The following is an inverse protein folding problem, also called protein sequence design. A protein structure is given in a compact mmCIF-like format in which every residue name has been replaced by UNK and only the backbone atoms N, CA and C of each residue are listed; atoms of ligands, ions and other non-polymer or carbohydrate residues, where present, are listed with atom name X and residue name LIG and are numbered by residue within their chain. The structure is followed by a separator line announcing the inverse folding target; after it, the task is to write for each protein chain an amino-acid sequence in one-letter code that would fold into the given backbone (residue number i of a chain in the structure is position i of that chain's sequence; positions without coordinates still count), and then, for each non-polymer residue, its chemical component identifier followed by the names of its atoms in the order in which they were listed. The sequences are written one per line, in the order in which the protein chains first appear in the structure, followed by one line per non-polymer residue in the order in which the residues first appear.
data_IF_227800786215
#
_entry.id   IF_227800786215
#
_cell.length_a   1.000
_cell.length_b   1.000
_cell.length_c   1.000
_cell.angle_alpha   90.00
_cell.angle_beta   90.00
_cell.angle_gamma   90.00
#
_symmetry.space_group_name_H-M   'P 1'
#
loop_
_entity.id
_entity.type
_entity.pdbx_description
1 polymer ?
#
# COMPACT_ATOMS: atom_id res chain seq x y z
N UNK A 1 35.43 0.88 -3.14
CA UNK A 1 34.74 1.57 -3.36
C UNK A 1 34.87 3.53 -3.50
N UNK A 2 34.56 3.99 -4.58
CA UNK A 2 34.92 5.17 -4.33
C UNK A 2 36.28 5.88 -4.23
N UNK A 3 37.29 4.92 -4.16
CA UNK A 3 38.94 5.25 -3.50
C UNK A 3 38.97 4.82 -1.82
N UNK A 4 37.72 4.68 -1.74
CA UNK A 4 37.92 4.07 0.10
C UNK A 4 38.58 2.84 0.40
N UNK A 5 39.02 2.26 1.18
CA UNK A 5 39.17 0.95 2.05
C UNK A 5 38.15 0.67 3.00
N UNK A 6 37.65 -0.59 3.01
CA UNK A 6 36.51 -1.21 3.58
C UNK A 6 37.01 -2.40 4.35
N UNK A 7 35.99 -2.44 5.27
CA UNK A 7 35.79 -3.85 5.80
C UNK A 7 34.28 -4.34 6.10
N UNK A 8 33.75 -5.73 5.31
CA UNK A 8 32.85 -6.24 5.56
C UNK A 8 32.61 -7.14 6.28
N UNK A 9 31.44 -7.26 7.74
CA UNK A 9 31.84 -7.84 8.52
C UNK A 9 30.58 -8.35 9.17
N UNK A 10 29.88 -9.20 9.21
CA UNK A 10 28.51 -9.78 9.99
C UNK A 10 27.29 -8.74 8.97
N UNK A 11 27.45 -7.98 8.14
CA UNK A 11 26.23 -7.62 7.50
C UNK A 11 26.61 -5.90 7.65
N UNK A 12 27.75 -5.55 8.29
CA UNK A 12 28.34 -4.20 8.60
C UNK A 12 29.21 -3.58 7.94
N UNK A 13 29.41 -2.70 7.00
CA UNK A 13 30.29 -1.97 6.04
C UNK A 13 31.43 -0.61 7.18
N UNK A 14 32.59 -1.39 7.57
CA UNK A 14 33.50 -0.48 8.16
C UNK A 14 34.19 0.57 7.29
N UNK A 15 34.05 1.46 6.89
CA UNK A 15 35.21 2.49 6.24
C UNK A 15 36.00 3.16 7.20
N UNK A 16 36.85 3.52 7.10
CA UNK A 16 37.86 4.34 7.68
C UNK A 16 38.09 5.87 6.92
N UNK A 17 37.64 7.09 7.40
CA UNK A 17 37.59 8.46 7.01
C UNK A 17 37.89 9.05 7.78
N UNK A 18 38.96 10.01 7.59
CA UNK A 18 39.40 11.25 8.53
C UNK A 18 40.51 10.61 9.62
N UNK A 19 40.63 9.30 10.01
CA UNK A 19 41.28 8.62 10.92
C UNK A 19 40.09 8.02 11.71
N UNK A 20 38.83 8.30 11.40
CA UNK A 20 37.88 7.84 12.29
C UNK A 20 37.10 6.53 11.38
N UNK A 21 36.69 5.20 11.95
CA UNK A 21 36.17 4.07 11.34
C UNK A 21 34.63 4.80 11.59
N UNK A 22 34.25 4.80 10.52
CA UNK A 22 32.75 4.84 10.22
C UNK A 22 31.65 3.85 9.84
N UNK A 23 31.34 2.91 10.69
CA UNK A 23 30.30 1.86 10.58
C UNK A 23 28.65 2.58 9.76
N UNK A 24 28.19 1.66 8.41
CA UNK A 24 28.04 1.52 7.87
C UNK A 24 26.76 0.12 7.92
N UNK A 25 25.56 0.27 8.11
CA UNK A 25 24.36 -0.69 8.08
C UNK A 25 23.15 -0.49 7.69
N UNK A 26 22.71 -0.94 7.00
CA UNK A 26 21.22 -0.89 5.95
C UNK A 26 20.14 -1.57 6.65
N UNK A 27 19.39 -0.97 7.92
CA UNK A 27 17.93 -1.85 8.37
C UNK A 27 16.93 -0.82 7.98
N UNK A 28 16.05 -1.74 7.29
CA UNK A 28 14.73 -1.13 6.73
C UNK A 28 13.80 -0.88 8.27
N UNK A 29 13.23 -0.02 8.40
CA UNK A 29 12.13 0.38 9.57
C UNK A 29 11.10 -0.32 9.62
N UNK A 30 10.70 -0.81 10.44
CA UNK A 30 9.43 -2.10 10.58
C UNK A 30 8.37 -1.55 11.53
N UNK A 31 7.32 -2.26 11.81
CA UNK A 31 6.18 -1.97 12.28
C UNK A 31 6.30 -2.39 13.78
N UNK A 32 5.48 -2.98 14.76
CA UNK A 32 5.40 -3.11 15.77
C UNK A 32 4.14 -4.24 15.77
N UNK A 33 4.25 -5.20 15.10
CA UNK A 33 2.88 -6.03 15.23
C UNK A 33 1.34 -6.05 16.30
N UNK A 34 1.84 -5.90 17.40
CA UNK A 34 1.38 -6.38 18.36
C UNK A 34 0.42 -5.10 18.78
N UNK A 35 1.20 -3.43 18.44
CA UNK A 35 0.22 -2.75 18.24
C UNK A 35 -0.75 -2.60 16.75
N UNK A 36 -0.42 -3.49 15.69
CA UNK A 36 -1.01 -3.67 14.54
C UNK A 36 -2.41 -4.47 15.14
N UNK A 37 -2.12 -5.81 15.95
CA UNK A 37 -2.75 -6.83 16.24
C UNK A 37 -3.89 -6.28 17.36
N UNK A 38 -3.66 -5.20 18.42
CA UNK A 38 -4.37 -4.65 19.16
C UNK A 38 -5.23 -3.82 18.41
N UNK A 39 -4.83 -3.00 17.53
CA UNK A 39 -5.44 -2.02 16.72
C UNK A 39 -7.21 -2.82 15.77
N UNK A 40 -6.24 -3.98 15.27
CA UNK A 40 -7.26 -4.79 14.52
C UNK A 40 -8.06 -5.92 15.53
N UNK A 41 -8.12 -6.11 16.45
CA UNK A 41 -8.55 -6.94 17.47
C UNK A 41 -9.75 -5.58 18.09
N UNK A 42 -9.80 -4.51 18.01
CA UNK A 42 -10.35 -3.50 18.13
C UNK A 42 -11.16 -2.68 16.68
N UNK A 43 -10.60 -2.43 16.11
CA UNK A 43 -11.20 -2.67 14.64
C UNK A 43 -12.34 -3.51 14.12
N UNK A 44 -12.19 -5.03 14.60
CA UNK A 44 -13.16 -6.12 14.13
C UNK A 44 -13.75 -5.93 15.00
N UNK A 45 -14.21 -4.86 15.92
CA UNK A 45 -15.42 -5.02 16.57
C UNK A 45 -15.56 -3.36 16.22
N UNK A 46 -15.04 -2.96 15.70
CA UNK A 46 -15.43 -1.09 15.36
C UNK A 46 -16.82 -1.19 14.16
N UNK A 47 -18.08 -0.62 14.73
CA UNK A 47 -18.70 -0.52 13.61
C UNK A 47 -18.50 -0.52 12.26
N UNK A 48 -17.77 0.45 11.70
CA UNK A 48 -17.29 0.66 10.64
C UNK A 48 -16.63 -0.42 9.53
N UNK A 49 -16.59 -1.28 10.04
CA UNK A 49 -15.90 -2.19 9.20
C UNK A 49 -17.55 -3.22 8.11
N UNK A 50 -18.20 -3.54 8.71
CA UNK A 50 -19.66 -4.07 8.03
C UNK A 50 -20.12 -3.28 7.39
N UNK A 51 -20.21 -1.60 7.83
CA UNK A 51 -20.81 -0.60 6.94
C UNK A 51 -20.06 -0.60 5.47
N UNK A 52 -18.37 -0.63 5.60
CA UNK A 52 -17.76 -0.71 4.40
C UNK A 52 -17.92 -2.21 3.64
N UNK A 53 -18.56 -3.53 4.29
CA UNK A 53 -18.76 -4.54 4.04
C UNK A 53 -20.32 -4.32 2.98
N UNK A 54 -21.45 -3.39 3.43
CA UNK A 54 -22.60 -3.61 2.52
C UNK A 54 -22.43 -2.46 1.76
N UNK A 55 -21.77 -1.73 2.07
CA UNK A 55 -21.06 -0.22 0.96
C UNK A 55 -20.67 -1.11 -0.38
N UNK A 56 -20.37 -2.18 -0.02
CA UNK A 56 -19.22 -2.86 -1.46
C UNK A 56 -19.35 -4.37 -0.93
N UNK A 57 -20.86 -4.45 -1.10
CA UNK A 57 -20.97 -6.08 -1.34
C UNK A 57 -20.98 -6.41 -2.52
N UNK A 58 -20.58 -7.18 -2.77
CA UNK A 58 -20.33 -7.81 -4.11
C UNK A 58 -19.46 -7.26 -4.82
N UNK A 59 -18.78 -6.20 -4.65
CA UNK A 59 -17.44 -5.60 -5.37
C UNK A 59 -16.16 -6.42 -5.04
N UNK A 60 -15.01 -5.91 -5.47
CA UNK A 60 -13.89 -5.85 -5.11
C UNK A 60 -13.24 -5.00 -4.48
N UNK A 61 -12.86 -4.33 -3.20
CA UNK A 61 -12.34 -3.12 -3.01
C UNK A 61 -10.63 -3.08 -3.36
N UNK A 62 -10.03 -1.93 -4.43
CA UNK A 62 -8.73 -1.62 -4.16
C UNK A 62 -8.45 -0.32 -2.89
N UNK A 63 -7.88 -0.95 -2.03
CA UNK A 63 -7.50 0.47 -1.36
C UNK A 63 -6.20 1.00 -1.42
N UNK A 64 -6.26 2.28 -1.35
CA UNK A 64 -5.08 2.91 -1.48
C UNK A 64 -5.16 3.83 0.02
N UNK A 65 -4.19 4.19 0.54
CA UNK A 65 -3.83 5.04 1.70
C UNK A 65 -2.55 5.65 1.75
N UNK A 66 -2.73 6.64 1.88
CA UNK A 66 -1.06 7.69 1.63
C UNK A 66 -1.44 9.29 2.32
N UNK A 67 -0.54 10.09 2.51
CA UNK A 67 -0.50 11.07 2.50
C UNK A 67 -0.59 12.03 1.45
N UNK A 68 -1.21 13.39 0.90
CA UNK A 68 -1.30 14.00 0.14
C UNK A 68 0.29 14.46 -0.24
N UNK A 69 1.06 13.87 -1.23
CA UNK A 69 2.41 14.32 -1.68
C UNK A 69 2.70 13.81 -2.74
N UNK A 70 3.34 14.40 -3.75
CA UNK A 70 3.77 14.24 -4.71
C UNK A 70 4.51 12.95 -5.15
N UNK A 71 5.06 12.33 -3.68
CA UNK A 71 6.01 11.21 -4.26
C UNK A 71 5.37 10.23 -4.09
N UNK A 72 3.98 9.83 -3.43
CA UNK A 72 2.83 8.59 -3.44
C UNK A 72 2.50 8.17 -4.83
N UNK A 73 1.97 9.03 -5.78
CA UNK A 73 1.54 8.33 -6.79
C UNK A 73 0.12 8.02 -6.57
N UNK A 74 -0.51 8.83 -6.42
CA UNK A 74 -1.87 8.64 -5.68
C UNK A 74 -2.36 8.19 -7.26
N UNK A 75 -2.28 9.98 -8.18
CA UNK A 75 -2.61 9.66 -9.97
C UNK A 75 -2.27 8.63 -10.48
N UNK A 76 -1.31 7.63 -10.35
CA UNK A 76 -0.68 6.40 -11.11
C UNK A 76 -1.51 5.46 -10.64
N UNK A 77 -2.45 5.52 -9.19
CA UNK A 77 -3.23 4.64 -8.93
C UNK A 77 -4.26 4.61 -9.53
N UNK A 78 -4.75 6.17 -9.92
CA UNK A 78 -5.92 6.64 -10.36
C UNK A 78 -5.91 5.94 -11.77
N UNK A 79 -4.99 6.11 -12.98
CA UNK A 79 -4.66 6.05 -14.08
C UNK A 79 -4.79 4.51 -14.47
N UNK A 80 -3.92 3.60 -13.58
CA UNK A 80 -4.20 2.31 -13.05
C UNK A 80 -5.21 1.58 -13.48
N UNK A 81 -6.42 2.14 -12.63
CA UNK A 81 -8.00 1.95 -12.32
C UNK A 81 -8.36 2.33 -13.69
N UNK A 82 -8.49 3.58 -13.76
CA UNK A 82 -9.20 3.78 -15.49
C UNK A 82 -8.53 2.91 -16.45
N UNK A 83 -7.24 2.62 -16.62
CA UNK A 83 -6.69 1.83 -17.34
C UNK A 83 -7.53 0.21 -17.33
N UNK A 84 -7.21 -0.10 -16.09
CA UNK A 84 -8.08 -1.61 -15.73
C UNK A 84 -9.72 -1.83 -16.32
N UNK A 85 -10.36 -0.73 -15.83
CA UNK A 85 -11.35 -0.40 -16.45
C UNK A 85 -11.70 -0.51 -17.69
N UNK A 86 -10.73 -0.05 -18.57
CA UNK A 86 -11.01 0.40 -19.91
C UNK A 86 -10.39 -1.40 -20.71
N UNK A 87 -9.54 -1.97 -20.62
CA UNK A 87 -8.73 -2.64 -20.43
C UNK A 87 -9.56 -4.09 -20.18
N UNK A 88 -10.43 -4.19 -19.12
CA UNK A 88 -11.06 -5.01 -18.70
C UNK A 88 -12.89 -4.56 -17.84
N UNK A 89 -13.64 -4.64 -19.13
CA UNK A 89 -14.88 -4.39 -19.17
C UNK A 89 -15.57 -5.40 -17.99
N UNK A 90 -15.08 -6.09 -17.94
CA UNK A 90 -15.93 -7.36 -16.90
C UNK A 90 -15.44 -7.03 -15.41
N UNK A 91 -14.62 -5.85 -14.75
CA UNK A 91 -15.03 -5.27 -13.70
C UNK A 91 -15.82 -3.86 -13.46
N UNK A 92 -16.13 -2.80 -14.57
CA UNK A 92 -16.84 -1.95 -14.60
C UNK A 92 -18.43 -3.07 -13.35
N UNK A 93 -18.19 -2.07 -12.92
CA UNK A 93 -19.99 -1.85 -11.67
C UNK A 93 -19.40 -3.69 -10.65
N UNK A 94 -17.88 -3.72 -10.50
CA UNK A 94 -17.40 -5.17 -9.96
C UNK A 94 -16.01 -4.77 -8.55
N UNK A 95 -15.48 -3.85 -9.41
CA UNK A 95 -14.17 -3.30 -8.65
C UNK A 95 -14.00 -1.35 -8.38
N UNK A 96 -13.51 -1.72 -7.13
CA UNK A 96 -13.82 0.17 -6.58
C UNK A 96 -12.53 0.30 -6.43
N UNK A 97 -11.82 1.39 -6.38
CA UNK A 97 -10.57 1.86 -5.51
C UNK A 97 -11.18 2.99 -4.51
N UNK A 98 -11.39 2.68 -3.17
CA UNK A 98 -11.35 2.88 -2.48
C UNK A 98 -9.96 4.41 -1.73
N UNK A 99 -9.43 5.48 -2.31
CA UNK A 99 -8.50 6.15 -2.11
C UNK A 99 -8.36 7.30 -1.02
N UNK A 100 -8.07 6.66 0.37
CA UNK A 100 -7.70 7.62 1.47
C UNK A 100 -6.28 8.77 1.39
N UNK A 101 -6.49 9.56 0.90
CA UNK A 101 -5.65 10.49 0.94
C UNK A 101 -5.54 11.85 2.28
N UNK A 102 -4.78 11.04 3.45
CA UNK A 102 -4.40 11.87 4.70
C UNK A 102 -3.97 13.10 4.30
N UNK A 103 -4.24 14.26 5.40
CA UNK A 103 -3.37 15.96 5.13
C UNK A 103 -2.04 15.86 4.69
N UNK A 104 -1.50 16.34 4.42
CA UNK A 104 -0.09 16.47 3.86
C UNK A 104 0.18 17.04 5.66
N UNK A 105 1.63 15.93 5.86
CA UNK A 105 2.52 15.73 7.14
C UNK A 105 3.47 17.14 6.83
N UNK A 106 3.47 18.02 6.00
CA UNK A 106 4.65 19.37 6.08
C UNK A 106 4.01 20.31 4.90
N UNK A 107 4.74 21.22 4.81
CA UNK A 107 4.52 22.74 4.20
C UNK A 107 4.97 22.54 2.65
N UNK A 108 4.71 21.27 1.73
CA UNK A 108 4.92 21.24 0.61
C UNK A 108 4.02 22.26 -0.49
N UNK A 109 5.35 22.87 -1.17
CA UNK A 109 4.71 23.89 -2.32
C UNK A 109 3.98 22.95 -3.54
N UNK A 110 3.11 23.11 -3.65
CA UNK A 110 2.26 22.65 -5.10
C UNK A 110 0.26 22.01 -4.51
N UNK A 111 1.03 21.76 -3.21
CA UNK A 111 -0.28 20.65 -2.69
C UNK A 111 -1.99 20.72 -3.39
N UNK A 112 -2.09 22.09 -3.01
CA UNK A 112 -3.38 22.39 -3.69
C UNK A 112 -3.41 22.10 -5.03
N UNK A 113 -2.35 21.94 -5.96
CA UNK A 113 -2.54 21.42 -7.66
C UNK A 113 -2.17 20.37 -7.44
N UNK A 114 -1.77 19.41 -6.93
CA UNK A 114 -2.19 17.93 -6.72
C UNK A 114 -3.51 17.47 -6.39
N UNK A 115 -4.08 18.45 -5.14
CA UNK A 115 -5.14 17.48 -4.71
C UNK A 115 -6.44 18.30 -6.12
N UNK A 116 -6.41 18.92 -6.89
CA UNK A 116 -6.92 19.90 -7.92
C UNK A 116 -6.70 18.37 -9.15
N UNK A 117 -5.47 18.20 -9.17
CA UNK A 117 -5.27 16.78 -10.60
C UNK A 117 -5.99 15.81 -9.52
N UNK A 118 -5.90 15.45 -8.61
CA UNK A 118 -6.27 14.27 -8.04
C UNK A 118 -8.20 14.14 -8.02
N UNK A 119 -8.56 15.39 -7.85
CA UNK A 119 -9.95 15.54 -7.88
C UNK A 119 -10.59 15.37 -9.08
N UNK A 120 -9.80 16.40 -10.15
CA UNK A 120 -10.65 16.39 -11.41
C UNK A 120 -10.02 15.10 -12.09
N UNK A 121 -9.46 13.87 -11.78
CA UNK A 121 -8.85 12.55 -12.39
C UNK A 121 -10.32 11.55 -11.33
N UNK A 122 -10.48 11.74 -10.68
CA UNK A 122 -11.57 11.00 -10.28
C UNK A 122 -12.84 11.45 -10.44
N UNK A 123 -12.93 12.54 -10.60
CA UNK A 123 -14.53 13.26 -10.89
C UNK A 123 -14.79 12.67 -12.78
N UNK A 124 -13.70 12.91 -13.19
CA UNK A 124 -13.40 12.00 -14.69
C UNK A 124 -14.06 10.87 -14.87
N UNK A 125 -12.78 10.16 -14.35
CA UNK A 125 -13.27 8.46 -14.07
C UNK A 125 -14.20 7.95 -13.60
N UNK A 126 -14.87 8.81 -12.56
CA UNK A 126 -16.22 8.49 -11.98
C UNK A 126 -17.52 8.59 -13.00
N UNK A 127 -17.20 9.69 -13.68
CA UNK A 127 -18.33 10.56 -15.36
C UNK A 127 -18.33 9.49 -16.35
N UNK A 128 -16.95 8.70 -16.30
CA UNK A 128 -16.88 7.93 -17.69
C UNK A 128 -17.04 5.96 -17.44
N UNK A 129 -17.35 5.78 -16.03
CA UNK A 129 -17.34 4.52 -15.74
C UNK A 129 -18.69 4.27 -14.32
N UNK A 130 -19.43 5.60 -14.16
CA UNK A 130 -20.42 5.24 -13.31
C UNK A 130 -21.13 4.77 -14.16
N UNK A 131 -22.60 4.24 -12.77
CA UNK A 131 -23.81 3.09 -12.99
C UNK A 131 -24.41 3.56 -11.84
N UNK A 132 -26.10 3.23 -11.69
CA UNK A 132 -27.01 3.49 -10.82
C UNK A 132 -26.12 2.52 -9.12
N UNK A 133 -26.06 3.28 -8.52
CA UNK A 133 -25.57 2.44 -7.28
C UNK A 133 -24.33 2.42 -7.33
N UNK A 134 -23.11 2.58 -8.45
CA UNK A 134 -21.72 2.31 -8.51
C UNK A 134 -20.67 3.10 -9.02
N UNK A 135 -19.95 3.49 -8.17
CA UNK A 135 -18.90 4.66 -8.29
C UNK A 135 -17.49 4.26 -8.31
N UNK A 136 -16.59 4.25 -9.12
CA UNK A 136 -15.18 3.04 -9.90
C UNK A 136 -14.12 4.22 -8.44
N UNK A 137 -14.67 5.44 -8.32
CA UNK A 137 -13.30 5.79 -7.38
C UNK A 137 -14.30 6.48 -6.14
N UNK A 138 -13.70 5.75 -4.92
CA UNK A 138 -14.51 5.82 -3.84
C UNK A 138 -13.54 6.95 -2.58
N UNK A 139 -13.99 7.97 -2.34
CA UNK A 139 -13.00 8.83 -1.21
C UNK A 139 -13.85 9.14 0.02
N UNK A 140 -13.89 7.46 0.88
CA UNK A 140 -14.58 7.81 2.61
C UNK A 140 -14.14 8.58 2.88
N UNK A 141 -15.08 8.76 4.05
CA UNK A 141 -15.12 9.49 5.30
C UNK A 141 -15.32 8.17 6.54
N UNK A 142 -15.73 8.74 6.89
CA UNK A 142 -16.58 7.50 8.71
C UNK A 142 -17.97 7.31 8.12
N UNK A 143 -18.82 6.14 8.83
CA UNK A 143 -19.35 5.88 9.95
C UNK A 143 -20.37 5.21 10.30
N UNK A 144 -20.48 4.06 11.09
CA UNK A 144 -21.78 3.54 11.75
C UNK A 144 -21.09 1.98 11.44
N UNK A 145 -22.12 0.51 11.07
CA UNK A 145 -22.24 -0.55 11.60
C UNK A 145 -21.91 -1.72 11.45
N UNK A 146 -21.34 -2.71 12.86
CA UNK A 146 -21.26 -4.19 12.27
C UNK A 146 -19.58 -4.94 12.05
N UNK A 147 -19.95 -6.41 12.62
CA UNK A 147 -18.96 -7.44 12.58
C UNK A 147 -18.71 -8.72 12.03
N UNK A 148 -17.49 -8.81 11.67
CA UNK A 148 -16.89 -10.12 11.15
C UNK A 148 -15.50 -10.85 11.27
N UNK A 149 -15.85 -11.91 11.39
CA UNK A 149 -14.22 -13.02 11.32
C UNK A 149 -14.39 -13.64 9.99
N UNK A 150 -13.94 -12.96 8.81
CA UNK A 150 -13.25 -13.69 7.51
C UNK A 150 -11.92 -13.59 7.47
N UNK A 151 -11.94 -14.67 6.89
CA UNK A 151 -10.06 -14.88 6.34
C UNK A 151 -9.36 -14.18 5.79
N UNK A 152 -8.54 -14.01 6.23
CA UNK A 152 -7.50 -12.44 5.64
C UNK A 152 -6.92 -12.82 4.18
N UNK A 153 -7.54 -12.66 3.01
CA UNK A 153 -7.66 -13.16 1.54
C UNK A 153 -6.97 -11.94 1.01
N UNK A 154 -6.37 -10.52 1.31
CA UNK A 154 -5.89 -9.56 0.25
C UNK A 154 -4.68 -10.04 -0.40
N UNK A 155 -4.71 -9.57 -1.12
CA UNK A 155 -3.50 -9.13 -2.21
C UNK A 155 -2.66 -7.69 -2.19
N UNK A 156 -1.29 -8.05 -2.59
CA UNK A 156 -0.86 -6.69 -2.12
C UNK A 156 -0.09 -6.05 -3.14
N UNK A 157 -0.13 -4.92 -4.07
CA UNK A 157 0.57 -3.98 -4.91
C UNK A 157 1.31 -3.04 -4.53
N UNK A 158 2.71 -3.40 -4.76
CA UNK A 158 3.74 -2.54 -4.13
C UNK A 158 4.99 -1.71 -5.40
N UNK A 159 5.03 -0.82 -4.82
CA UNK A 159 5.86 0.02 -6.30
C UNK A 159 7.84 -0.93 -6.00
N UNK A 160 8.17 -0.71 -6.87
CA UNK A 160 9.94 -1.66 -7.25
C UNK A 160 10.30 -0.62 -6.24
N UNK A 161 10.17 0.91 -6.00
CA UNK A 161 11.00 1.58 -5.25
C UNK A 161 10.62 2.03 -3.72
N UNK A 162 9.59 1.75 -3.44
CA UNK A 162 9.17 1.39 -1.74
C UNK A 162 10.36 1.10 -1.06
N UNK A 163 10.69 1.34 0.28
CA UNK A 163 11.81 0.65 0.91
C UNK A 163 11.78 -0.53 1.29
N UNK A 164 10.33 -0.63 1.66
CA UNK A 164 9.53 -2.32 1.86
C UNK A 164 9.41 -3.26 0.53
N UNK A 165 9.57 -3.01 -0.60
CA UNK A 165 9.66 -3.65 -1.31
C UNK A 165 10.75 -4.86 -1.82
N UNK A 166 11.65 -4.76 -1.24
CA UNK A 166 12.47 -6.22 -0.93
C UNK A 166 11.88 -6.72 0.04
N UNK A 167 11.55 -6.52 1.29
CA UNK A 167 11.11 -7.00 2.19
C UNK A 167 9.73 -7.87 1.93
N UNK A 168 9.20 -7.50 1.71
CA UNK A 168 7.58 -7.89 1.11
C UNK A 168 7.60 -8.62 -0.47
N UNK A 169 8.25 -9.75 -0.19
CA UNK A 169 8.62 -10.60 -1.49
C UNK A 169 7.69 -11.64 -1.46
N UNK A 170 6.65 -11.12 -1.15
CA UNK A 170 4.87 -12.07 -1.79
C UNK A 170 4.15 -11.11 -2.41
N UNK A 171 4.11 -10.06 -2.75
CA UNK A 171 3.47 -8.68 -3.34
C UNK A 171 3.68 -8.90 -4.90
N UNK A 172 2.91 -8.12 -5.48
CA UNK A 172 3.31 -8.19 -7.12
C UNK A 172 3.90 -6.70 -7.32
N UNK A 173 5.24 -7.04 -7.58
CA UNK A 173 6.21 -5.55 -7.57
C UNK A 173 5.86 -4.53 -8.96
N UNK A 174 5.80 -3.56 -9.39
CA UNK A 174 5.51 -3.00 -10.03
C UNK A 174 6.48 -2.05 -10.53
N UNK A 175 6.20 -1.12 -11.44
CA UNK A 175 7.13 0.30 -11.73
C UNK A 175 5.85 0.71 -11.88
N UNK A 176 5.60 2.30 -11.40
CA UNK A 176 4.82 3.10 -11.06
C UNK A 176 4.45 4.12 -12.50
N UNK A 177 5.60 3.86 -13.16
CA UNK A 177 5.74 4.39 -14.12
C UNK A 177 5.51 3.98 -15.07
N UNK A 178 5.04 2.55 -16.14
CA UNK A 178 4.30 1.56 -16.15
C UNK A 178 2.98 1.88 -15.80
N UNK A 179 1.58 2.02 -16.36
CA UNK A 179 0.51 2.14 -16.09
C UNK A 179 -0.19 1.05 -16.94
N UNK A 180 0.25 -0.34 -17.64
CA UNK A 180 -0.48 -1.61 -17.70
C UNK A 180 -0.43 -1.98 -16.47
N UNK A 181 -2.65 -2.41 -17.08
CA UNK A 181 -3.38 -2.79 -15.88
C UNK A 181 -3.14 -4.22 -15.33
N UNK A 182 -2.45 -4.95 -16.02
CA UNK A 182 -1.97 -6.31 -15.83
C UNK A 182 -2.02 -6.62 -14.13
N UNK A 183 -1.16 -5.28 -13.63
CA UNK A 183 -0.62 -6.11 -11.92
C UNK A 183 -2.06 -5.48 -11.23
N UNK A 184 -2.85 -4.42 -11.53
CA UNK A 184 -4.32 -4.79 -10.95
C UNK A 184 -5.50 -6.00 -11.23
N UNK A 185 -5.57 -6.35 -12.52
CA UNK A 185 -5.90 -7.21 -12.79
C UNK A 185 -5.61 -8.67 -12.15
N UNK A 186 -3.83 -9.12 -12.74
CA UNK A 186 -3.57 -9.89 -11.91
C UNK A 186 -4.10 -10.49 -10.20
N UNK A 187 -3.85 -9.15 -9.15
CA UNK A 187 -4.04 -8.72 -8.04
C UNK A 187 -5.58 -9.56 -7.78
N UNK A 188 -6.45 -8.97 -8.16
CA UNK A 188 -8.04 -9.23 -7.94
C UNK A 188 -8.36 -10.56 -8.57
N UNK A 189 -7.98 -11.05 -9.98
CA UNK A 189 -7.47 -12.12 -10.24
C UNK A 189 -7.57 -13.33 -9.93
N UNK A 190 -6.46 -13.09 -8.81
CA UNK A 190 -5.45 -14.32 -8.04
C UNK A 190 -6.49 -15.48 -7.25
N UNK A 191 -6.39 -16.56 -7.71
CA UNK A 191 -7.05 -17.35 -6.92
C UNK A 191 -6.60 -17.32 -5.27
N UNK A 192 -7.63 -17.37 -4.60
CA UNK A 192 -7.87 -17.34 -3.10
C UNK A 192 -6.39 -17.93 -2.51
N UNK A 193 -5.97 -19.22 -2.76
CA UNK A 193 -4.83 -20.01 -2.09
C UNK A 193 -3.17 -19.45 -2.45
N UNK A 194 -3.88 -18.92 -3.70
CA UNK A 194 -2.47 -17.96 -3.87
C UNK A 194 -2.07 -16.44 -3.28
N UNK A 195 -3.30 -15.93 -2.64
CA UNK A 195 -3.32 -14.30 -2.52
C UNK A 195 -3.14 -15.18 -0.88
N UNK A 196 -3.62 -16.39 0.14
CA UNK A 196 -3.36 -16.60 1.09
C UNK A 196 -2.16 -16.97 1.52
N UNK A 197 -1.24 -17.61 0.46
CA UNK A 197 0.54 -17.92 0.62
C UNK A 197 1.02 -16.66 0.32
N UNK A 198 0.95 -15.62 -0.28
CA UNK A 198 1.61 -14.32 -0.47
C UNK A 198 1.05 -13.73 1.04
N UNK A 199 0.10 -14.09 1.61
CA UNK A 199 -0.59 -13.04 2.80
C UNK A 199 0.63 -13.79 4.23
N UNK A 200 0.87 -15.29 4.38
CA UNK A 200 1.26 -15.78 5.28
C UNK A 200 2.84 -15.61 5.32
N UNK A 201 3.54 -14.74 3.97
CA UNK A 201 4.55 -14.93 3.62
C UNK A 201 4.67 -13.61 4.21
N UNK A 202 4.19 -12.23 3.92
CA UNK A 202 4.45 -11.16 4.36
C UNK A 202 4.25 -11.16 5.76
N UNK A 203 3.13 -11.44 6.73
CA UNK A 203 2.93 -11.92 7.91
C UNK A 203 4.35 -12.52 8.62
N UNK A 204 4.60 -13.01 8.37
CA UNK A 204 5.38 -13.74 9.54
C UNK A 204 7.07 -13.64 9.06
N UNK A 205 7.33 -12.75 7.79
CA UNK A 205 8.07 -11.70 7.69
C UNK A 205 8.16 -10.32 8.79
N UNK A 206 6.92 -9.63 8.57
CA UNK A 206 6.88 -8.93 9.81
C UNK A 206 6.69 -8.66 11.27
N UNK A 207 6.34 -10.03 11.24
CA UNK A 207 6.08 -10.51 12.93
C UNK A 207 7.34 -11.36 13.18
N UNK A 208 8.19 -11.20 12.61
CA UNK A 208 9.96 -11.81 12.85
C UNK A 208 10.68 -10.72 13.18
N UNK A 209 10.69 -9.84 12.08
CA UNK A 209 10.98 -8.64 11.86
C UNK A 209 10.56 -7.67 12.29
N UNK A 210 10.06 -6.96 13.64
CA UNK A 210 9.90 -6.26 14.31
C UNK A 210 10.29 -4.98 14.56
N UNK A 211 9.64 -3.48 15.10
CA UNK A 211 10.08 -2.76 15.70
C UNK A 211 11.62 -2.96 17.06
N UNK A 212 11.47 -4.39 18.01
CA UNK A 212 11.99 -4.62 18.53
C UNK A 212 13.23 -5.19 18.06
N UNK A 213 13.27 -6.61 17.11
CA UNK A 213 14.47 -7.03 16.63
C UNK A 213 15.38 -5.52 16.15
N UNK A 214 14.31 -4.45 15.36
CA UNK A 214 15.23 -3.31 14.47
C UNK A 214 15.87 -2.57 15.23
N UNK A 215 15.75 -2.34 16.85
CA UNK A 215 16.34 -1.79 18.02
C UNK A 215 17.23 -2.17 18.79
N UNK A 216 17.00 -3.66 18.69
CA UNK A 216 17.99 -4.57 19.55
C UNK A 216 18.79 -5.17 18.14
N UNK A 217 18.91 -4.67 17.16
CA UNK A 217 20.09 -4.71 15.77
C UNK A 217 20.50 -3.09 15.38
N UNK A 218 20.48 -2.19 15.85
CA UNK A 218 21.00 -1.15 15.96
C UNK A 218 22.00 -0.80 16.96
N UNK A 219 21.48 -1.51 18.31
CA UNK A 219 22.69 -1.18 19.55
C UNK A 219 23.48 -2.04 19.43
#
# INVERSE_FOLDING_TARGET
MLGLEYQSKRGYIGLEYCRRMVGIKIMPVVVHMGQIESVLSLADKEWRVEELQQQFEGETVLLGVDDMDIFKGINMKLLAMEHMLSQYPNWQGRAVLVQIANPARGRGRGLHAIQTEIQASCERINEQFEQPGYEPIGVSGSESSSDSNLPKKSMLVVSAFIGCSPSLSGAIRINPWNVESEALNDAISMAEVKKQLRHEKHYRYVSTHDVAYWSRSFM
#
